data_IF_729413995487
#
_entry.id   IF_729413995487
#
_cell.length_a   1.000
_cell.length_b   1.000
_cell.length_c   1.000
_cell.angle_alpha   90.00
_cell.angle_beta   90.00
_cell.angle_gamma   90.00
#
_symmetry.space_group_name_H-M   'P 1'
#
loop_
_entity.id
_entity.type
_entity.pdbx_description
1 polymer ?
#
# COMPACT_ATOMS: atom_id res chain seq x y z
N UNK A 1 -25.27 -38.21 -32.60
CA UNK A 1 -24.28 -37.00 -32.43
C UNK A 1 -23.55 -37.15 -33.71
N UNK A 2 -24.00 -36.08 -34.49
CA UNK A 2 -23.48 -35.58 -35.77
C UNK A 2 -21.91 -35.06 -36.02
N UNK A 3 -21.28 -35.81 -36.60
CA UNK A 3 -19.68 -34.47 -36.74
C UNK A 3 -20.05 -33.49 -36.20
N UNK A 4 -18.96 -32.53 -35.35
CA UNK A 4 -19.32 -31.30 -35.76
C UNK A 4 -19.24 -30.41 -36.89
N UNK A 5 -20.18 -29.68 -36.41
CA UNK A 5 -20.53 -28.66 -37.72
C UNK A 5 -19.01 -28.12 -38.62
N UNK A 6 -18.60 -27.83 -40.02
CA UNK A 6 -17.14 -27.52 -39.96
C UNK A 6 -17.31 -25.74 -39.60
N UNK A 7 -18.56 -24.90 -39.55
CA UNK A 7 -18.80 -23.38 -39.34
C UNK A 7 -17.97 -23.37 -37.53
N UNK A 8 -19.28 -24.47 -36.86
CA UNK A 8 -18.11 -24.55 -35.19
C UNK A 8 -16.60 -24.96 -34.85
N UNK A 9 -16.16 -25.98 -35.74
CA UNK A 9 -14.72 -25.82 -35.78
C UNK A 9 -13.98 -24.56 -36.18
N UNK A 10 -13.92 -23.76 -37.06
CA UNK A 10 -13.85 -22.68 -37.58
C UNK A 10 -14.05 -21.92 -36.46
N UNK A 11 -14.92 -21.24 -35.93
CA UNK A 11 -15.15 -20.33 -35.09
C UNK A 11 -14.58 -20.46 -33.44
N UNK A 12 -14.61 -21.79 -32.74
CA UNK A 12 -14.08 -21.87 -31.96
C UNK A 12 -12.65 -22.25 -32.04
N UNK A 13 -12.25 -22.67 -32.67
CA UNK A 13 -10.73 -22.57 -33.31
C UNK A 13 -9.85 -21.07 -33.56
N UNK A 14 -10.66 -20.34 -33.91
CA UNK A 14 -10.29 -18.71 -34.47
C UNK A 14 -10.55 -18.14 -32.95
N UNK A 15 -11.52 -18.23 -32.41
CA UNK A 15 -11.91 -18.06 -31.34
C UNK A 15 -10.48 -18.45 -30.03
N UNK A 16 -10.11 -19.06 -29.91
CA UNK A 16 -8.99 -19.46 -29.33
C UNK A 16 -7.18 -19.14 -29.78
N UNK A 17 -7.45 -19.10 -30.78
CA UNK A 17 -6.38 -18.41 -31.62
C UNK A 17 -5.86 -16.67 -31.18
N UNK A 18 -7.32 -16.27 -31.01
CA UNK A 18 -7.37 -14.24 -31.06
C UNK A 18 -7.17 -14.65 -28.90
N UNK A 19 -7.83 -15.43 -28.43
CA UNK A 19 -7.46 -15.20 -27.04
C UNK A 19 -6.30 -15.33 -26.96
N UNK A 20 -5.47 -16.32 -27.32
CA UNK A 20 -3.81 -16.88 -27.08
C UNK A 20 -3.67 -15.49 -27.19
N UNK A 21 -3.27 -14.82 -28.56
CA UNK A 21 -2.64 -13.93 -28.82
C UNK A 21 -2.95 -12.88 -27.39
N UNK A 22 -4.07 -12.60 -27.72
CA UNK A 22 -4.18 -11.88 -26.18
C UNK A 22 -4.32 -11.40 -25.00
N UNK A 23 -3.76 -12.75 -24.47
CA UNK A 23 -3.96 -12.94 -23.64
C UNK A 23 -2.15 -13.23 -22.82
N UNK A 24 -1.58 -13.27 -24.10
CA UNK A 24 0.05 -13.68 -24.21
C UNK A 24 0.57 -11.94 -24.32
N UNK A 25 -0.24 -11.56 -25.31
CA UNK A 25 0.27 -9.75 -25.66
C UNK A 25 0.28 -9.16 -24.43
N UNK A 26 -1.08 -8.90 -23.26
CA UNK A 26 -1.24 -8.27 -22.45
C UNK A 26 -0.42 -8.62 -20.85
N UNK A 27 -0.25 -10.26 -21.30
CA UNK A 27 1.06 -10.64 -19.87
C UNK A 27 2.21 -9.88 -19.65
N UNK A 28 2.87 -10.38 -21.53
CA UNK A 28 4.16 -9.57 -21.68
C UNK A 28 4.00 -8.23 -21.41
N UNK A 29 3.38 -7.28 -21.79
CA UNK A 29 2.96 -5.71 -21.32
C UNK A 29 2.91 -5.62 -19.68
N UNK A 30 2.30 -6.18 -19.15
CA UNK A 30 2.32 -6.28 -17.72
C UNK A 30 3.53 -6.72 -16.98
N UNK A 31 4.03 -7.63 -17.71
CA UNK A 31 5.50 -8.14 -16.77
C UNK A 31 6.56 -6.85 -16.90
N UNK A 32 6.86 -6.17 -18.72
CA UNK A 32 7.37 -5.29 -18.92
C UNK A 32 6.95 -3.89 -18.08
N UNK A 33 6.21 -3.77 -17.84
CA UNK A 33 5.32 -2.29 -17.28
C UNK A 33 5.24 -2.28 -15.97
N UNK A 34 5.92 -3.28 -14.65
CA UNK A 34 5.60 -3.36 -13.65
C UNK A 34 6.30 -2.15 -12.68
N UNK A 35 7.85 -1.92 -13.05
CA UNK A 35 8.78 -1.20 -12.72
C UNK A 35 8.19 -0.10 -12.54
N UNK A 36 7.32 0.42 -13.92
CA UNK A 36 7.70 1.44 -13.86
C UNK A 36 5.81 2.20 -13.38
N UNK A 37 5.36 1.23 -13.03
CA UNK A 37 3.56 1.53 -12.13
C UNK A 37 3.22 1.18 -11.08
N UNK A 38 3.40 1.83 -9.84
CA UNK A 38 3.48 1.54 -8.08
C UNK A 38 1.79 0.38 -8.55
N UNK A 39 0.66 0.88 -8.52
CA UNK A 39 -0.30 -0.10 -8.58
C UNK A 39 -0.19 -1.01 -9.47
N UNK A 40 0.57 -1.67 -10.25
CA UNK A 40 1.11 -2.75 -10.74
C UNK A 40 1.96 -3.50 -9.85
N UNK A 41 3.05 -2.95 -9.31
CA UNK A 41 3.96 -3.21 -8.04
C UNK A 41 3.42 -3.80 -7.09
N UNK A 42 2.51 -3.37 -6.37
CA UNK A 42 2.05 -4.09 -5.47
C UNK A 42 0.88 -5.59 -5.55
N UNK A 43 0.88 -5.94 -7.22
CA UNK A 43 0.71 -6.98 -7.04
C UNK A 43 1.28 -7.79 -7.12
N UNK A 44 0.77 -9.21 -6.52
CA UNK A 44 2.12 -10.21 -6.52
C UNK A 44 1.91 -11.09 -7.77
N UNK A 45 2.85 -10.51 -8.42
CA UNK A 45 3.26 -10.22 -9.85
C UNK A 45 3.31 -12.27 -10.32
N UNK A 46 4.10 -13.09 -9.78
CA UNK A 46 4.48 -14.26 -9.95
C UNK A 46 3.27 -15.06 -9.98
N UNK A 47 2.03 -15.17 -8.87
CA UNK A 47 1.02 -15.09 -8.68
C UNK A 47 0.23 -14.99 -9.78
N UNK A 48 -0.19 -13.36 -10.51
CA UNK A 48 -0.90 -12.92 -11.30
C UNK A 48 -0.33 -13.54 -12.66
N UNK A 49 1.17 -13.76 -13.19
CA UNK A 49 1.20 -14.41 -14.66
C UNK A 49 1.02 -16.43 -14.47
N UNK A 50 1.03 -16.98 -13.06
CA UNK A 50 0.91 -18.06 -12.97
C UNK A 50 -1.10 -18.12 -13.11
N UNK A 51 -1.45 -16.92 -12.78
CA UNK A 51 -3.27 -17.26 -12.89
C UNK A 51 -3.24 -17.27 -14.89
N UNK A 52 -2.64 -16.24 -14.71
CA UNK A 52 -2.84 -15.48 -16.68
C UNK A 52 -2.82 -17.15 -17.16
N UNK A 53 -1.15 -17.99 -17.37
CA UNK A 53 -0.78 -18.86 -17.66
C UNK A 53 -1.93 -20.19 -17.95
N UNK A 54 -2.68 -20.28 -16.50
CA UNK A 54 -3.53 -21.10 -16.25
C UNK A 54 -4.54 -21.02 -16.85
N UNK A 55 -5.42 -19.34 -17.10
CA UNK A 55 -6.11 -19.15 -17.89
C UNK A 55 -6.01 -18.73 -19.18
N UNK A 56 -5.14 -18.85 -19.56
CA UNK A 56 -4.36 -18.67 -21.02
C UNK A 56 -5.49 -20.72 -21.78
N UNK A 57 -4.62 -21.35 -20.92
CA UNK A 57 -4.78 -22.89 -20.95
C UNK A 57 -6.04 -23.53 -21.30
N UNK A 58 -6.57 -23.15 -20.15
CA UNK A 58 -8.64 -23.29 -19.78
C UNK A 58 -8.61 -22.76 -20.93
N UNK A 59 -8.50 -21.44 -21.13
CA UNK A 59 -9.67 -21.31 -22.77
C UNK A 59 -9.11 -21.60 -23.53
N UNK A 60 -8.25 -22.05 -24.20
CA UNK A 60 -7.34 -22.98 -25.37
C UNK A 60 -8.51 -24.10 -25.58
N UNK A 61 -8.23 -25.06 -24.35
CA UNK A 61 -8.91 -25.99 -24.00
C UNK A 61 -10.35 -26.00 -23.80
N UNK A 62 -11.16 -25.18 -23.22
CA UNK A 62 -12.35 -24.77 -23.55
C UNK A 62 -12.77 -24.73 -25.44
N UNK A 63 -12.19 -23.98 -25.92
CA UNK A 63 -12.10 -23.17 -27.39
C UNK A 63 -12.00 -24.60 -28.63
N UNK A 64 -10.52 -25.47 -27.70
CA UNK A 64 -10.69 -26.57 -28.71
C UNK A 64 -11.68 -27.74 -28.34
N UNK A 65 -12.17 -27.97 -27.19
CA UNK A 65 -13.10 -29.16 -26.72
C UNK A 65 -14.54 -28.42 -27.62
N UNK A 66 -15.03 -27.16 -27.21
CA UNK A 66 -16.02 -26.61 -28.18
C UNK A 66 -16.04 -27.05 -29.95
N UNK A 67 -14.81 -26.85 -30.60
CA UNK A 67 -14.40 -26.90 -32.03
C UNK A 67 -14.76 -28.20 -32.33
N UNK A 68 -14.22 -29.42 -31.60
CA UNK A 68 -14.07 -30.66 -32.12
C UNK A 68 -14.73 -31.94 -31.91
N UNK A 69 -15.51 -31.27 -30.51
CA UNK A 69 -16.28 -31.91 -29.78
C UNK A 69 -15.86 -33.45 -29.52
N UNK A 70 -16.65 -34.25 -27.93
CA UNK A 70 -15.99 -34.90 -27.09
C UNK A 70 -15.52 -36.64 -28.31
N UNK A 71 -15.84 -36.56 -29.26
CA UNK A 71 -15.57 -37.44 -30.55
C UNK A 71 -13.98 -37.52 -31.12
N UNK A 72 -13.96 -36.34 -31.56
CA UNK A 72 -12.87 -36.07 -32.24
C UNK A 72 -11.57 -35.15 -31.30
N UNK A 73 -11.74 -35.03 -30.34
CA UNK A 73 -10.75 -33.80 -29.27
C UNK A 73 -10.44 -34.97 -27.79
N UNK A 74 -9.26 -35.21 -27.64
CA UNK A 74 -9.07 -36.20 -26.57
C UNK A 74 -9.69 -35.98 -25.21
N UNK A 75 -10.22 -36.86 -24.67
CA UNK A 75 -10.79 -36.56 -23.48
C UNK A 75 -9.67 -36.62 -22.39
N UNK A 76 -8.55 -37.33 -22.75
CA UNK A 76 -7.36 -37.07 -21.57
C UNK A 76 -7.10 -35.07 -21.23
N UNK A 77 -6.96 -34.55 -22.60
CA UNK A 77 -6.70 -33.06 -21.96
C UNK A 77 -8.02 -32.34 -21.81
N UNK A 78 -9.03 -32.92 -22.15
CA UNK A 78 -10.51 -31.77 -21.27
C UNK A 78 -10.36 -32.11 -19.82
N UNK A 79 -10.27 -33.26 -19.29
CA UNK A 79 -10.57 -33.29 -18.14
C UNK A 79 -9.13 -33.29 -17.60
N UNK A 80 -8.02 -33.69 -17.51
CA UNK A 80 -6.82 -33.27 -17.03
C UNK A 80 -5.94 -31.86 -17.14
N UNK A 81 -6.07 -31.61 -18.05
CA UNK A 81 -5.47 -29.66 -18.26
C UNK A 81 -6.50 -29.51 -17.90
N UNK A 82 -8.04 -29.11 -18.14
CA UNK A 82 -9.05 -28.47 -17.64
C UNK A 82 -8.89 -28.39 -15.88
N UNK A 83 -9.00 -29.97 -15.41
CA UNK A 83 -8.62 -30.10 -13.83
C UNK A 83 -7.57 -29.06 -12.87
N UNK A 84 -6.60 -29.80 -13.94
CA UNK A 84 -5.40 -28.81 -13.00
C UNK A 84 -5.60 -27.43 -13.55
N UNK A 85 -6.14 -27.02 -14.68
CA UNK A 85 -5.83 -25.49 -14.84
C UNK A 85 -7.02 -25.09 -14.05
N UNK A 86 -7.97 -25.47 -13.68
CA UNK A 86 -9.13 -24.74 -12.67
C UNK A 86 -8.62 -24.83 -11.16
N UNK A 87 -7.94 -25.71 -11.08
CA UNK A 87 -7.00 -25.58 -9.19
C UNK A 87 -6.19 -24.61 -9.83
N UNK A 88 -4.89 -24.60 -10.31
CA UNK A 88 -4.03 -23.66 -10.69
C UNK A 88 -4.93 -22.18 -10.40
N UNK A 89 -6.19 -22.07 -11.31
CA UNK A 89 -6.44 -20.49 -11.11
C UNK A 89 -7.11 -20.15 -9.92
N UNK A 90 -7.44 -21.19 -9.07
CA UNK A 90 -8.42 -20.86 -7.95
C UNK A 90 -7.36 -20.58 -7.02
N UNK A 91 -6.32 -21.76 -6.97
CA UNK A 91 -5.21 -21.76 -6.14
C UNK A 91 -4.66 -20.08 -6.32
N UNK A 92 -4.19 -19.70 -6.89
CA UNK A 92 -3.74 -18.33 -7.42
C UNK A 92 -4.50 -17.42 -7.08
N UNK A 93 -6.10 -17.14 -6.88
CA UNK A 93 -6.52 -16.12 -7.12
C UNK A 93 -6.53 -16.16 -5.23
N UNK A 94 -6.98 -16.87 -4.90
CA UNK A 94 -6.85 -17.69 -3.14
C UNK A 94 -5.47 -16.90 -2.97
N UNK A 95 -4.07 -17.33 -3.36
CA UNK A 95 -2.90 -16.98 -2.52
C UNK A 95 -3.13 -15.52 -2.76
N UNK A 96 -3.34 -14.78 -3.89
CA UNK A 96 -3.41 -13.36 -4.15
C UNK A 96 -4.37 -12.62 -3.28
N UNK A 97 -5.59 -13.39 -2.63
CA UNK A 97 -6.16 -12.69 -1.47
C UNK A 97 -5.89 -12.92 -0.19
N UNK A 98 -5.19 -13.73 0.08
CA UNK A 98 -3.92 -14.40 0.92
C UNK A 98 -3.03 -12.99 1.55
N UNK A 99 -2.29 -12.96 -0.03
CA UNK A 99 -1.05 -12.27 0.13
C UNK A 99 -1.24 -10.63 0.54
N UNK A 100 -2.72 -10.17 -0.20
CA UNK A 100 -3.33 -8.57 -0.32
C UNK A 100 -4.09 -8.61 0.96
N UNK A 101 -4.65 -9.48 1.62
CA UNK A 101 -5.01 -9.19 3.27
C UNK A 101 -4.10 -8.95 4.25
N UNK A 102 -2.94 -9.65 4.06
CA UNK A 102 -1.47 -9.94 5.16
C UNK A 102 -0.73 -8.87 4.60
N UNK A 103 -0.33 -8.08 3.88
CA UNK A 103 0.07 -6.79 3.32
C UNK A 103 -0.68 -5.57 3.98
N UNK A 104 -1.93 -5.84 4.28
CA UNK A 104 -3.19 -4.62 4.43
C UNK A 104 -2.48 -4.91 5.79
N UNK A 105 -3.10 -5.74 6.15
CA UNK A 105 -2.85 -6.04 8.25
C UNK A 105 -1.79 -5.40 8.32
N UNK A 106 -0.46 -6.08 7.61
CA UNK A 106 1.20 -6.07 8.23
C UNK A 106 0.83 -4.32 8.05
N UNK A 107 0.77 -3.22 7.01
CA UNK A 107 0.88 -2.09 6.97
C UNK A 107 -0.39 -1.48 8.28
N UNK A 108 -1.32 -1.89 8.51
CA UNK A 108 -1.86 -1.19 9.75
C UNK A 108 -0.87 -1.51 11.11
N UNK A 109 -0.66 -2.34 11.40
CA UNK A 109 -0.07 -3.05 12.24
C UNK A 109 1.50 -2.27 12.47
N UNK A 110 1.84 -1.28 11.44
CA UNK A 110 3.12 -1.05 11.74
C UNK A 110 2.69 0.63 11.85
N UNK A 111 1.38 1.00 11.66
CA UNK A 111 0.72 2.09 11.92
C UNK A 111 0.62 1.80 13.48
N UNK A 112 0.12 0.96 13.90
CA UNK A 112 -0.54 0.68 15.62
C UNK A 112 0.61 0.54 16.20
N UNK A 113 1.68 -0.26 16.09
CA UNK A 113 2.92 -0.23 17.01
C UNK A 113 3.85 1.16 17.01
N UNK A 114 3.76 1.84 15.95
CA UNK A 114 4.24 3.51 16.25
C UNK A 114 3.16 3.97 17.57
N UNK A 115 1.91 4.29 16.82
CA UNK A 115 1.12 4.94 18.21
C UNK A 115 1.06 4.46 19.76
N UNK A 116 1.13 2.83 19.81
CA UNK A 116 1.47 2.13 21.02
C UNK A 116 2.83 2.39 22.00
N UNK A 117 4.01 3.14 21.04
CA UNK A 117 5.17 3.74 21.51
C UNK A 117 4.84 5.21 22.00
N UNK A 118 4.08 5.56 21.67
CA UNK A 118 3.20 7.34 22.02
C UNK A 118 2.70 6.83 23.13
N UNK A 119 2.10 5.96 23.79
CA UNK A 119 1.13 6.16 24.34
C UNK A 119 1.21 4.77 25.79
N UNK A 120 2.80 4.74 26.12
CA UNK A 120 3.09 4.33 27.49
C UNK A 120 2.57 5.43 28.00
N UNK A 121 2.63 4.61 29.83
CA UNK A 121 1.34 4.83 30.53
C UNK A 121 0.88 6.33 30.69
N UNK A 122 -0.20 6.52 29.84
CA UNK A 122 -1.38 7.34 31.19
C UNK A 122 -2.38 6.75 31.22
N UNK A 123 -2.80 7.74 32.34
CA UNK A 123 -4.13 6.77 32.86
C UNK A 123 -5.50 6.82 31.75
N UNK A 124 -6.47 6.11 31.96
CA UNK A 124 -7.50 5.47 30.91
C UNK A 124 -8.63 6.78 30.63
N UNK A 125 -8.66 7.41 29.75
CA UNK A 125 -9.53 8.86 29.48
C UNK A 125 -10.14 7.91 28.73
N UNK A 126 -11.38 8.20 29.37
CA UNK A 126 -13.15 7.79 28.10
C UNK A 126 -12.85 8.59 27.31
N UNK A 127 -13.37 8.44 26.09
CA UNK A 127 -13.55 8.93 24.83
C UNK A 127 -14.81 9.08 24.62
N UNK A 128 -15.26 10.65 25.25
CA UNK A 128 -16.77 10.50 24.42
C UNK A 128 -16.53 11.15 22.72
N UNK A 129 -16.70 10.35 21.79
CA UNK A 129 -16.91 11.10 20.63
C UNK A 129 -17.55 9.82 19.45
N UNK A 130 -18.93 10.14 19.31
CA UNK A 130 -20.04 9.44 18.69
C UNK A 130 -20.38 9.65 17.18
N UNK A 131 -19.17 10.80 16.56
CA UNK A 131 -18.97 10.90 15.30
C UNK A 131 -18.08 10.06 13.89
N UNK A 132 -17.20 9.04 14.20
CA UNK A 132 -16.76 8.47 13.30
C UNK A 132 -16.75 7.26 13.44
N UNK A 133 -17.91 6.40 13.09
CA UNK A 133 -18.23 5.17 13.15
C UNK A 133 -17.96 4.14 11.90
N UNK A 134 -17.61 5.07 11.19
CA UNK A 134 -17.68 3.96 9.87
C UNK A 134 -15.85 3.35 9.78
N UNK A 135 -15.20 3.58 10.28
CA UNK A 135 -13.67 3.41 10.73
C UNK A 135 -13.05 2.60 11.91
N UNK A 136 -13.77 2.95 12.80
CA UNK A 136 -13.80 2.18 14.18
C UNK A 136 -14.22 0.63 14.36
N UNK A 137 -14.69 0.46 13.32
CA UNK A 137 -15.04 -0.97 13.34
C UNK A 137 -14.14 -1.90 12.46
N UNK A 138 -12.77 -1.76 12.85
CA UNK A 138 -12.25 -2.82 11.99
C UNK A 138 -11.31 -3.11 13.30
N UNK A 139 -12.49 -3.86 14.03
CA UNK A 139 -11.69 -5.24 15.15
C UNK A 139 -11.56 -6.25 14.67
N UNK A 140 -10.21 -6.95 14.16
CA UNK A 140 -9.99 -8.18 13.53
C UNK A 140 -10.57 -9.59 13.94
N UNK A 141 -11.75 -9.85 13.49
CA UNK A 141 -12.73 -10.60 13.20
C UNK A 141 -11.97 -11.93 12.94
N UNK A 142 -10.88 -12.64 13.59
CA UNK A 142 -10.25 -13.86 13.74
C UNK A 142 -11.40 -14.36 14.09
N UNK A 143 -11.82 -14.76 13.13
CA UNK A 143 -13.07 -16.25 13.35
C UNK A 143 -12.38 -17.30 12.40
N UNK A 144 -12.15 -18.49 12.90
CA UNK A 144 -11.33 -20.00 12.85
C UNK A 144 -11.89 -20.60 11.45
N UNK A 145 -13.00 -19.61 10.91
CA UNK A 145 -14.00 -19.89 9.86
C UNK A 145 -13.07 -19.56 8.72
N UNK A 146 -12.74 -20.43 7.86
CA UNK A 146 -11.73 -20.48 6.36
C UNK A 146 -13.14 -19.44 5.68
N UNK A 147 -14.39 -20.15 5.41
CA UNK A 147 -15.27 -19.03 4.66
C UNK A 147 -15.32 -17.54 4.94
N UNK A 148 -15.56 -17.14 6.38
CA UNK A 148 -15.07 -15.30 6.69
C UNK A 148 -13.86 -15.10 6.33
N UNK A 149 -12.80 -16.34 6.42
CA UNK A 149 -11.36 -15.44 6.37
C UNK A 149 -11.44 -15.55 4.49
N UNK A 150 -11.95 -16.01 3.50
CA UNK A 150 -12.31 -16.02 2.44
C UNK A 150 -12.88 -15.14 1.52
N UNK A 151 -14.48 -14.85 2.09
CA UNK A 151 -15.25 -13.73 1.42
C UNK A 151 -15.10 -12.47 2.24
N UNK A 152 -15.18 -12.89 3.70
CA UNK A 152 -15.54 -11.58 4.32
C UNK A 152 -14.22 -10.91 4.18
N UNK A 153 -13.20 -11.27 4.46
CA UNK A 153 -11.90 -10.69 4.90
C UNK A 153 -11.52 -9.39 4.20
N UNK A 154 -11.41 -9.83 2.21
CA UNK A 154 -11.27 -9.12 1.05
C UNK A 154 -12.67 -8.47 0.98
N UNK A 155 -13.39 -8.35 1.74
CA UNK A 155 -14.59 -7.30 2.06
C UNK A 155 -14.50 -6.64 2.56
N UNK A 156 -13.75 -6.80 3.66
CA UNK A 156 -13.49 -5.74 4.64
C UNK A 156 -12.57 -4.59 4.59
N UNK A 157 -11.13 -5.01 3.67
CA UNK A 157 -9.90 -4.59 3.42
C UNK A 157 -10.39 -3.12 3.26
N UNK A 158 -10.64 -1.53 3.02
CA UNK A 158 -10.12 -0.27 2.50
C UNK A 158 -8.69 -0.49 1.48
N UNK A 159 -8.81 -0.48 0.11
CA UNK A 159 -7.59 -0.33 -0.90
C UNK A 159 -7.80 0.62 -1.77
N UNK A 160 -7.10 1.49 -1.94
CA UNK A 160 -6.39 2.52 -2.90
C UNK A 160 -6.54 2.42 -4.24
N UNK A 161 -6.18 0.81 -4.57
CA UNK A 161 -5.74 0.61 -5.98
C UNK A 161 -6.39 -0.28 -6.69
N UNK A 162 -7.62 -0.37 -6.30
CA UNK A 162 -8.89 -1.31 -6.37
C UNK A 162 -8.67 -2.68 -6.15
N UNK A 163 -7.43 -3.48 -5.76
CA UNK A 163 -7.08 -4.62 -5.58
C UNK A 163 -8.24 -4.96 -5.20
N UNK A 164 -8.44 -4.58 -4.13
CA UNK A 164 -10.06 -5.73 -3.19
C UNK A 164 -10.60 -6.13 -4.28
N UNK A 165 -11.84 -4.94 -5.30
CA UNK A 165 -12.53 -4.48 -6.24
C UNK A 165 -12.08 -6.36 -7.07
N UNK A 166 -11.40 -6.22 -7.71
CA UNK A 166 -10.97 -7.12 -8.61
C UNK A 166 -10.60 -8.35 -8.30
N UNK A 167 -10.34 -8.62 -6.67
CA UNK A 167 -9.72 -9.98 -6.41
C UNK A 167 -11.38 -10.40 -5.94
N UNK A 168 -12.70 -9.74 -5.76
CA UNK A 168 -13.77 -10.47 -5.23
C UNK A 168 -14.30 -10.14 -6.85
N UNK A 169 -14.54 -9.71 -7.75
CA UNK A 169 -14.63 -10.07 -9.09
C UNK A 169 -14.27 -11.39 -9.53
N UNK A 170 -13.03 -12.18 -9.28
CA UNK A 170 -12.56 -12.90 -9.45
C UNK A 170 -12.94 -14.07 -9.01
N UNK A 171 -13.00 -14.22 -7.41
CA UNK A 171 -13.95 -15.17 -6.80
C UNK A 171 -15.19 -15.40 -6.94
N UNK A 172 -16.06 -14.37 -7.38
CA UNK A 172 -16.81 -14.30 -7.54
C UNK A 172 -17.48 -15.00 -9.05
N UNK A 173 -16.92 -14.21 -10.01
CA UNK A 173 -16.96 -14.42 -11.21
C UNK A 173 -16.80 -16.01 -11.87
N UNK A 174 -16.05 -16.83 -11.11
CA UNK A 174 -15.32 -17.85 -11.75
C UNK A 174 -16.68 -18.81 -11.45
N UNK A 175 -16.94 -18.71 -9.89
CA UNK A 175 -17.97 -19.71 -9.62
C UNK A 175 -19.65 -19.63 -10.18
N UNK A 176 -19.77 -17.87 -10.09
CA UNK A 176 -20.85 -17.75 -11.00
C UNK A 176 -21.04 -17.97 -12.57
N UNK A 177 -19.54 -18.23 -13.50
CA UNK A 177 -19.60 -18.63 -14.63
C UNK A 177 -20.23 -20.00 -14.78
N UNK A 178 -19.75 -20.77 -13.49
CA UNK A 178 -19.74 -22.14 -13.83
C UNK A 178 -21.24 -22.52 -13.76
N UNK A 179 -21.63 -21.95 -12.62
CA UNK A 179 -23.50 -22.11 -12.35
C UNK A 179 -23.83 -21.85 -13.66
N UNK A 180 -23.84 -20.58 -14.46
CA UNK A 180 -24.32 -20.37 -15.91
C UNK A 180 -23.82 -21.56 -16.52
N UNK A 181 -23.21 -22.27 -16.72
CA UNK A 181 -22.57 -22.95 -17.40
C UNK A 181 -23.71 -24.46 -17.67
N UNK A 182 -23.47 -24.97 -15.80
CA UNK A 182 -24.36 -25.99 -15.68
C UNK A 182 -26.11 -25.30 -15.89
N UNK A 183 -26.61 -24.49 -15.36
CA UNK A 183 -28.02 -23.99 -15.68
C UNK A 183 -28.34 -23.93 -17.75
N UNK A 184 -27.05 -23.59 -18.58
CA UNK A 184 -27.71 -23.58 -19.80
C UNK A 184 -27.70 -24.87 -20.45
N UNK A 185 -26.72 -26.00 -19.94
CA UNK A 185 -26.66 -27.50 -20.15
C UNK A 185 -27.89 -28.14 -19.84
N UNK A 186 -28.37 -27.46 -18.76
CA UNK A 186 -29.64 -27.98 -18.67
C UNK A 186 -30.92 -27.21 -18.61
N UNK A 187 -30.96 -26.02 -19.18
CA UNK A 187 -32.17 -25.81 -19.98
C UNK A 187 -32.46 -26.28 -21.09
N UNK A 188 -31.42 -25.75 -22.07
CA UNK A 188 -31.26 -25.65 -23.21
C UNK A 188 -30.51 -26.60 -24.27
N UNK A 189 -30.95 -27.95 -24.24
CA UNK A 189 -29.95 -29.16 -24.89
C UNK A 189 -30.14 -28.80 -25.97
N UNK A 190 -31.25 -28.01 -26.42
CA UNK A 190 -31.43 -28.04 -28.21
C UNK A 190 -30.22 -27.19 -28.61
N UNK A 191 -30.00 -25.94 -28.04
CA UNK A 191 -29.06 -24.99 -28.27
C UNK A 191 -27.43 -25.54 -28.28
N UNK A 192 -27.10 -26.76 -27.95
CA UNK A 192 -26.26 -27.20 -27.16
C UNK A 192 -25.50 -27.37 -28.85
N UNK A 193 -25.97 -27.70 -30.16
CA UNK A 193 -25.43 -27.53 -31.22
C UNK A 193 -25.06 -26.13 -31.96
N UNK A 194 -25.51 -25.41 -31.66
CA UNK A 194 -25.45 -23.56 -31.89
C UNK A 194 -24.01 -23.15 -31.03
N UNK A 195 -24.35 -23.62 -29.64
CA UNK A 195 -23.69 -22.56 -28.86
C UNK A 195 -23.39 -23.68 -27.26
N UNK A 196 -21.75 -24.10 -27.63
CA UNK A 196 -21.56 -24.84 -26.22
C UNK A 196 -21.53 -24.07 -25.21
N UNK A 197 -21.87 -24.88 -24.12
CA UNK A 197 -22.18 -24.41 -22.53
C UNK A 197 -21.18 -23.80 -22.47
N UNK A 198 -20.26 -24.31 -22.38
CA UNK A 198 -18.62 -23.65 -21.84
C UNK A 198 -18.29 -22.53 -22.63
N UNK A 199 -19.07 -21.72 -23.19
CA UNK A 199 -18.59 -20.41 -23.53
C UNK A 199 -18.67 -19.38 -22.39
N UNK A 200 -19.71 -19.65 -21.48
CA UNK A 200 -20.08 -18.90 -20.48
C UNK A 200 -18.78 -19.00 -19.58
N UNK A 201 -18.26 -20.08 -19.22
CA UNK A 201 -16.80 -20.49 -18.50
C UNK A 201 -15.89 -19.41 -19.16
N UNK A 202 -15.63 -19.41 -20.79
CA UNK A 202 -14.39 -19.07 -21.40
C UNK A 202 -14.78 -17.51 -21.49
N UNK A 203 -16.33 -16.82 -21.21
CA UNK A 203 -16.10 -15.23 -20.70
C UNK A 203 -16.00 -15.19 -19.93
N UNK A 204 -16.42 -15.78 -18.69
CA UNK A 204 -16.00 -15.47 -17.36
C UNK A 204 -14.48 -15.45 -17.11
N UNK A 205 -13.46 -16.64 -17.67
CA UNK A 205 -12.38 -16.40 -17.92
C UNK A 205 -11.58 -15.17 -18.21
N UNK A 206 -11.98 -14.84 -19.96
CA UNK A 206 -12.00 -13.73 -20.93
C UNK A 206 -12.12 -12.42 -19.70
N UNK A 207 -12.84 -11.90 -18.86
CA UNK A 207 -13.24 -11.36 -18.44
C UNK A 207 -11.84 -11.09 -16.72
N UNK A 208 -11.84 -12.50 -16.14
CA UNK A 208 -10.96 -12.40 -15.29
C UNK A 208 -9.47 -11.96 -15.69
N UNK A 209 -9.23 -12.25 -16.77
CA UNK A 209 -8.03 -11.68 -17.43
C UNK A 209 -7.92 -10.20 -17.74
N UNK A 210 -9.13 -9.66 -17.91
CA UNK A 210 -9.19 -8.35 -18.90
C UNK A 210 -8.90 -7.56 -17.32
N UNK A 211 -9.45 -8.13 -16.37
CA UNK A 211 -9.48 -7.17 -15.16
C UNK A 211 -8.43 -7.48 -14.30
N UNK A 212 -8.08 -8.47 -14.45
CA UNK A 212 -6.55 -8.35 -13.55
C UNK A 212 -5.38 -8.04 -14.17
N UNK A 213 -5.14 -8.17 -15.53
CA UNK A 213 -4.20 -7.90 -16.07
C UNK A 213 -4.15 -6.62 -17.37
N UNK A 214 -5.12 -6.81 -18.26
CA UNK A 214 -5.26 -5.88 -19.51
C UNK A 214 -5.39 -4.25 -18.93
N UNK A 215 -6.57 -4.31 -17.70
CA UNK A 215 -7.00 -2.77 -17.46
C UNK A 215 -6.01 -2.62 -16.60
N UNK A 216 -4.91 -2.83 -15.79
CA UNK A 216 -4.08 -2.21 -15.22
C UNK A 216 -2.84 -1.97 -15.90
N UNK A 217 -2.92 -2.58 -17.28
CA UNK A 217 -2.03 -2.32 -18.34
C UNK A 217 -2.56 -1.23 -19.11
N UNK A 218 -3.67 -1.25 -19.24
CA UNK A 218 -4.46 -0.43 -20.47
C UNK A 218 -4.38 1.21 -19.81
N UNK A 219 -4.78 1.20 -17.85
CA UNK A 219 -4.43 2.18 -17.41
C UNK A 219 -3.55 2.87 -17.30
N UNK A 220 -2.35 2.12 -17.07
CA UNK A 220 -1.43 2.86 -17.09
C UNK A 220 -0.35 3.37 -18.29
N UNK A 221 -1.14 3.06 -19.72
CA UNK A 221 -0.49 3.71 -20.66
C UNK A 221 -1.82 5.44 -20.61
N UNK A 222 -3.22 5.06 -20.34
CA UNK A 222 -3.86 6.34 -20.31
C UNK A 222 -3.18 7.78 -19.06
N UNK A 223 -3.09 7.16 -18.21
CA UNK A 223 -2.44 7.88 -17.22
C UNK A 223 -0.76 8.55 -17.97
N UNK A 224 -0.72 9.25 -18.39
CA UNK A 224 0.71 10.07 -18.56
C UNK A 224 1.60 9.41 -17.72
N UNK A 225 2.93 8.80 -17.98
CA UNK A 225 4.04 8.79 -17.17
C UNK A 225 4.55 10.40 -16.56
N UNK A 226 4.69 11.21 -17.42
CA UNK A 226 4.92 12.77 -17.26
C UNK A 226 4.29 13.15 -15.97
N UNK A 227 3.32 12.70 -15.45
CA UNK A 227 2.39 13.16 -13.84
C UNK A 227 3.32 12.65 -12.77
N UNK A 228 4.03 11.72 -13.23
CA UNK A 228 5.02 11.08 -12.27
C UNK A 228 6.67 11.54 -12.32
N UNK A 229 7.30 11.73 -13.65
CA UNK A 229 8.20 11.96 -13.85
C UNK A 229 8.63 13.47 -13.84
N UNK A 230 7.86 14.35 -13.90
CA UNK A 230 7.94 15.46 -13.92
C UNK A 230 8.26 16.03 -12.27
N UNK A 231 7.87 15.17 -11.41
CA UNK A 231 8.36 15.46 -10.27
C UNK A 231 9.94 14.88 -9.69
N UNK A 232 10.23 14.08 -10.54
CA UNK A 232 11.48 13.36 -10.09
C UNK A 232 12.64 14.26 -11.00
N UNK A 233 12.15 14.60 -12.05
CA UNK A 233 13.58 14.66 -12.71
C UNK A 233 14.01 16.20 -12.62
N UNK A 234 13.27 17.30 -12.11
CA UNK A 234 13.54 18.19 -11.88
C UNK A 234 14.36 18.66 -10.75
N UNK A 235 15.15 17.54 -9.76
CA UNK A 235 15.76 17.32 -8.87
C UNK A 235 17.32 17.23 -9.46
N UNK A 236 17.57 16.70 -10.33
CA UNK A 236 19.02 16.25 -10.82
C UNK A 236 19.41 17.61 -11.97
N UNK A 237 18.91 18.82 -12.04
CA UNK A 237 19.37 19.46 -12.91
C UNK A 237 20.24 20.54 -12.68
N UNK A 238 21.37 20.51 -11.74
CA UNK A 238 22.63 20.84 -11.78
C UNK A 238 22.96 22.10 -12.39
N UNK A 239 22.80 22.06 -14.12
CA UNK A 239 22.97 22.99 -15.15
C UNK A 239 21.86 23.72 -15.42
N UNK A 240 21.13 24.98 -14.85
CA UNK A 240 20.72 25.72 -15.13
C UNK A 240 20.26 27.15 -13.99
N UNK A 241 20.99 28.31 -14.77
CA UNK A 241 21.64 29.75 -14.04
C UNK A 241 20.77 30.01 -12.51
N UNK A 242 21.32 30.08 -11.51
CA UNK A 242 20.87 31.26 -10.49
C UNK A 242 20.51 32.43 -10.78
N UNK A 243 19.14 32.66 -10.88
CA UNK A 243 18.69 33.84 -10.30
C UNK A 243 16.74 33.98 -10.45
N UNK A 244 15.94 33.73 -9.25
CA UNK A 244 15.17 34.61 -8.82
C UNK A 244 13.87 34.13 -9.38
N UNK A 245 12.99 32.90 -9.41
CA UNK A 245 11.72 32.96 -9.71
C UNK A 245 11.55 31.00 -9.33
N UNK A 246 11.95 30.56 -8.66
CA UNK A 246 11.53 29.18 -8.47
C UNK A 246 10.77 28.96 -7.21
N UNK A 247 9.93 30.06 -6.49
CA UNK A 247 9.74 30.10 -4.84
C UNK A 247 8.18 30.30 -4.97
N UNK A 248 7.68 30.63 -5.98
CA UNK A 248 5.89 30.94 -6.50
C UNK A 248 5.16 30.55 -6.69
N UNK A 249 5.39 29.24 -7.26
CA UNK A 249 5.15 27.87 -7.54
C UNK A 249 4.45 26.59 -7.37
N UNK A 250 4.46 27.12 -5.72
CA UNK A 250 3.57 25.59 -5.06
C UNK A 250 2.45 25.64 -5.33
N UNK A 251 2.48 24.46 -6.08
CA UNK A 251 0.80 24.48 -6.72
C UNK A 251 -0.84 24.67 -5.47
N UNK A 252 -1.49 25.24 -5.45
CA UNK A 252 -2.94 25.36 -4.58
C UNK A 252 -2.74 23.81 -4.08
N UNK A 253 -2.93 23.34 -5.12
CA UNK A 253 -2.54 21.59 -4.54
C UNK A 253 -1.98 21.27 -3.72
N UNK A 254 -0.23 21.23 -3.86
CA UNK A 254 0.60 21.03 -2.53
C UNK A 254 0.39 21.91 -1.61
N UNK A 255 -0.26 23.25 -1.31
CA UNK A 255 -0.36 24.06 0.11
C UNK A 255 -2.00 23.50 0.93
N UNK A 256 -2.64 22.61 -0.04
CA UNK A 256 -3.64 22.30 0.75
C UNK A 256 -3.16 20.77 1.09
N UNK A 257 -1.89 20.37 0.57
CA UNK A 257 -1.65 18.81 0.97
C UNK A 257 -0.56 19.56 2.55
N UNK A 258 -0.07 20.61 2.33
CA UNK A 258 0.71 21.17 3.44
C UNK A 258 -0.35 21.38 4.75
N UNK A 259 -1.66 21.72 4.56
CA UNK A 259 -2.97 21.57 5.13
C UNK A 259 -3.03 20.65 5.79
N UNK A 260 -3.46 19.45 5.32
CA UNK A 260 -3.92 18.36 5.73
C UNK A 260 -2.39 17.59 6.77
N UNK A 261 -1.51 18.05 6.69
CA UNK A 261 -0.26 17.47 7.57
C UNK A 261 -0.31 18.46 8.72
N UNK A 262 -0.81 19.58 8.36
CA UNK A 262 -0.73 20.52 9.92
C UNK A 262 -1.91 20.46 10.90
N UNK A 263 -3.27 19.86 10.24
CA UNK A 263 -4.17 19.69 11.01
C UNK A 263 -4.47 18.26 11.44
N UNK A 264 -3.78 17.91 13.19
CA UNK A 264 -3.77 16.91 13.22
C UNK A 264 -4.98 15.51 13.52
N UNK A 265 -6.30 15.89 12.80
CA UNK A 265 -7.48 15.22 12.56
C UNK A 265 -7.15 14.97 11.55
N UNK A 266 -6.94 15.62 10.35
CA UNK A 266 -6.65 15.24 8.91
C UNK A 266 -5.38 14.32 8.28
N UNK A 267 -4.37 14.73 9.54
CA UNK A 267 -3.00 14.06 9.33
C UNK A 267 -3.71 12.39 10.05
N UNK A 268 -4.06 12.43 11.21
CA UNK A 268 -4.72 10.94 11.53
C UNK A 268 -5.25 10.39 10.58
N UNK A 269 -6.35 10.92 9.67
CA UNK A 269 -6.86 10.44 8.61
C UNK A 269 -6.25 10.17 7.65
N UNK A 270 -5.03 11.00 7.11
CA UNK A 270 -3.93 10.77 5.90
C UNK A 270 -2.97 9.54 6.10
N UNK A 271 -2.56 9.16 7.64
CA UNK A 271 -2.11 8.26 8.03
C UNK A 271 -2.94 6.84 8.06
N UNK A 272 -3.81 6.59 7.96
CA UNK A 272 -4.84 5.35 7.33
C UNK A 272 -4.65 4.88 6.40
N UNK A 273 -4.81 6.55 5.12
CA UNK A 273 -5.17 6.63 3.96
C UNK A 273 -3.38 6.06 3.38
N UNK A 274 -2.43 6.54 3.66
CA UNK A 274 -1.32 5.96 3.39
C UNK A 274 -1.14 4.54 4.03
N UNK A 275 -0.90 3.81 5.22
CA UNK A 275 -1.02 2.53 5.33
C UNK A 275 -2.44 1.97 4.12
N UNK A 276 -3.26 2.52 3.80
CA UNK A 276 -3.92 1.70 2.18
C UNK A 276 -3.37 1.93 1.59
N UNK A 277 -2.23 2.84 1.53
CA UNK A 277 -1.84 2.66 -0.06
C UNK A 277 -0.42 1.77 0.09
N UNK A 278 -0.24 1.48 0.82
CA UNK A 278 1.31 0.11 1.34
C UNK A 278 2.49 1.49 1.58
N UNK A 279 1.99 2.49 2.00
CA UNK A 279 3.29 3.29 2.38
C UNK A 279 3.51 3.89 4.07
N UNK A 280 3.18 3.14 4.56
CA UNK A 280 2.98 3.47 6.02
C UNK A 280 4.54 4.14 6.52
N UNK A 281 5.32 3.46 6.37
CA UNK A 281 6.98 3.71 6.78
C UNK A 281 7.23 5.35 6.16
N UNK A 282 6.30 5.96 5.27
CA UNK A 282 6.36 7.52 5.02
C UNK A 282 6.21 8.10 5.90
N UNK A 283 5.26 8.40 6.32
CA UNK A 283 4.59 8.36 7.20
C UNK A 283 5.12 8.48 9.02
N UNK A 284 5.92 7.28 9.28
CA UNK A 284 6.03 6.84 10.41
C UNK A 284 7.67 7.21 10.44
N UNK A 285 7.95 7.45 9.25
CA UNK A 285 9.47 8.38 9.05
C UNK A 285 9.16 9.75 9.25
N UNK A 286 7.94 10.47 8.65
CA UNK A 286 7.56 12.14 9.21
C UNK A 286 7.47 12.12 10.73
N UNK A 287 7.05 11.32 11.35
CA UNK A 287 6.67 11.51 13.22
C UNK A 287 7.66 11.50 13.59
N UNK A 288 8.83 10.41 13.44
CA UNK A 288 10.03 10.30 14.00
C UNK A 288 10.60 11.16 13.75
N UNK A 289 10.92 11.88 12.28
CA UNK A 289 11.20 13.38 11.93
C UNK A 289 10.66 14.31 13.17
N UNK A 290 9.80 14.21 13.52
CA UNK A 290 8.95 15.75 13.85
C UNK A 290 9.46 15.18 15.64
N UNK A 291 9.88 13.84 15.82
CA UNK A 291 10.44 13.68 17.38
C UNK A 291 12.14 14.22 17.49
N UNK A 292 12.82 13.74 16.65
CA UNK A 292 14.10 14.51 16.18
C UNK A 292 14.03 16.09 16.59
N UNK A 293 13.22 16.74 15.38
CA UNK A 293 12.96 18.18 16.11
C UNK A 293 12.87 18.53 16.85
N UNK A 294 11.93 17.78 17.73
CA UNK A 294 11.58 18.39 19.31
C UNK A 294 13.11 17.57 20.16
N UNK A 295 13.81 17.21 19.98
CA UNK A 295 15.02 16.76 20.98
C UNK A 295 15.92 17.64 20.62
N UNK A 296 16.16 18.40 19.37
CA UNK A 296 16.41 19.56 18.77
C UNK A 296 16.83 20.49 19.28
N UNK A 297 15.28 20.93 19.32
CA UNK A 297 14.84 22.60 19.80
C UNK A 297 15.05 22.26 21.65
N UNK A 298 14.79 20.84 22.15
CA UNK A 298 15.19 20.98 23.56
C UNK A 298 16.77 21.00 23.98
N UNK A 299 17.51 20.36 22.74
CA UNK A 299 18.87 20.68 23.06
C UNK A 299 19.34 21.83 22.98
N UNK A 300 18.53 22.53 22.25
CA UNK A 300 19.74 24.18 21.35
C UNK A 300 18.86 25.29 21.86
N UNK A 301 18.11 25.17 22.67
CA UNK A 301 17.16 26.35 22.94
C UNK A 301 17.61 26.10 24.55
N UNK A 302 18.16 27.18 25.51
CA UNK A 302 18.97 27.26 26.90
C UNK A 302 17.33 27.72 27.42
N UNK A 303 17.31 25.76 28.16
CA UNK A 303 16.38 26.03 29.00
C UNK A 303 16.67 26.79 30.41
N UNK A 304 15.72 28.19 30.48
CA UNK A 304 15.96 28.54 32.24
C UNK A 304 15.25 27.58 33.37
N UNK A 305 16.80 26.56 33.46
CA UNK A 305 16.52 26.10 34.82
C UNK A 305 15.29 24.82 35.37
N UNK A 306 14.35 25.42 34.80
CA UNK A 306 13.26 24.37 35.62
C UNK A 306 13.41 22.95 34.76
N UNK A 307 13.70 22.28 35.21
CA UNK A 307 13.58 20.42 35.27
C UNK A 307 12.30 19.73 34.20
N UNK A 308 12.98 20.33 32.88
CA UNK A 308 12.00 19.25 31.86
C UNK A 308 12.03 18.08 32.15
N UNK A 309 11.73 17.22 32.60
CA UNK A 309 11.65 15.59 32.57
C UNK A 309 11.51 15.15 31.02
N UNK A 310 13.23 14.10 30.93
CA UNK A 310 13.07 13.37 29.36
C UNK A 310 12.03 12.68 29.67
N UNK A 311 11.44 13.11 27.92
CA UNK A 311 10.40 11.78 27.74
C UNK A 311 10.92 10.47 27.61
N UNK A 312 11.00 9.36 28.93
CA UNK A 312 11.16 8.57 28.52
C UNK A 312 11.68 7.79 27.09
N UNK A 313 12.65 8.04 26.16
CA UNK A 313 12.60 7.10 24.86
C UNK A 313 13.06 5.35 25.26
N UNK A 314 11.50 4.72 24.45
CA UNK A 314 11.92 3.06 24.99
C UNK A 314 12.85 3.10 23.96
N UNK A 315 14.08 2.16 24.68
CA UNK A 315 15.21 1.66 24.12
C UNK A 315 14.94 0.18 23.53
N UNK A 316 14.56 -0.49 22.00
CA UNK A 316 14.81 -1.44 21.85
C UNK A 316 15.61 -1.87 21.44
N UNK A 317 16.28 -3.23 22.14
CA UNK A 317 17.33 -4.13 21.68
C UNK A 317 15.91 -5.21 20.88
N UNK A 318 16.05 -5.07 19.71
CA UNK A 318 15.69 -6.19 18.47
C UNK A 318 16.67 -7.60 18.64
N UNK A 319 16.20 -8.72 19.40
CA UNK A 319 16.82 -9.50 19.79
C UNK A 319 16.94 -10.63 18.29
N UNK A 320 18.04 -11.31 17.78
CA UNK A 320 18.31 -11.98 16.48
C UNK A 320 16.43 -13.07 15.91
N UNK A 321 15.88 -13.24 17.25
CA UNK A 321 14.88 -14.51 17.00
C UNK A 321 13.93 -13.90 16.54
N UNK A 322 13.59 -12.74 16.78
CA UNK A 322 12.44 -11.88 16.18
C UNK A 322 10.95 -11.88 16.88
N UNK A 323 11.48 -11.71 18.01
CA UNK A 323 10.51 -11.99 19.52
C UNK A 323 10.57 -10.62 20.00
N UNK A 324 9.76 -9.74 20.14
CA UNK A 324 9.59 -8.28 21.04
C UNK A 324 9.53 -8.69 22.55
N UNK A 325 10.11 -8.76 23.04
CA UNK A 325 10.23 -8.69 25.08
C UNK A 325 10.47 -7.62 25.78
N UNK A 326 9.32 -6.95 26.43
CA UNK A 326 9.51 -5.74 27.06
C UNK A 326 10.33 -5.73 28.62
N UNK A 327 10.91 -5.68 28.51
CA UNK A 327 11.76 -5.44 29.78
C UNK A 327 10.69 -4.85 31.38
N UNK A 328 10.04 -5.98 31.75
CA UNK A 328 9.62 -5.17 33.02
C UNK A 328 7.72 -5.46 33.41
N UNK A 329 7.16 -6.84 33.16
CA UNK A 329 5.85 -6.88 33.68
C UNK A 329 5.72 -6.26 35.26
N UNK A 330 5.52 -4.89 35.43
CA UNK A 330 5.53 -4.29 36.68
C UNK A 330 3.44 -4.69 37.28
N UNK A 331 3.50 -5.58 38.03
CA UNK A 331 2.74 -5.89 38.76
C UNK A 331 2.25 -4.51 39.51
N UNK A 332 1.28 -3.42 39.15
CA UNK A 332 1.01 -2.72 39.78
C UNK A 332 -0.58 -2.68 40.59
N UNK A 333 -1.22 -3.31 41.78
CA UNK A 333 -2.15 -2.67 42.49
C UNK A 333 -1.77 -1.91 43.41
N UNK A 334 -2.58 -0.34 42.88
CA UNK A 334 -2.65 0.06 44.35
C UNK A 334 -3.57 1.45 43.99
N UNK A 335 -4.84 1.40 44.25
CA UNK A 335 -5.67 1.95 44.33
C UNK A 335 -6.07 3.38 45.52
N UNK A 336 -5.77 4.46 45.54
CA UNK A 336 -5.46 5.77 46.35
C UNK A 336 -4.22 6.40 46.81
N UNK A 337 -4.28 7.56 45.72
CA UNK A 337 -3.59 8.66 45.44
C UNK A 337 -3.98 9.67 44.81
N UNK A 338 -3.92 11.41 44.97
CA UNK A 338 -4.52 12.69 44.41
C UNK A 338 -4.40 12.35 42.87
N UNK A 339 -5.29 12.67 42.45
CA UNK A 339 -5.66 13.57 40.94
C UNK A 339 -4.44 14.02 40.32
N UNK A 340 -3.48 13.97 40.00
CA UNK A 340 -2.59 14.66 38.80
C UNK A 340 -3.51 14.95 37.72
N UNK A 341 -3.14 16.00 36.72
CA UNK A 341 -3.91 16.35 35.74
C UNK A 341 -3.23 15.48 34.54
N UNK A 342 -4.27 15.31 33.81
CA UNK A 342 -4.06 14.68 32.39
C UNK A 342 -3.15 15.09 31.50
N UNK A 343 -2.05 14.67 31.00
CA UNK A 343 -0.76 14.68 30.35
C UNK A 343 -0.60 14.23 28.54
N UNK A 344 -2.23 14.27 28.26
CA UNK A 344 -2.13 13.06 27.18
C UNK A 344 -1.35 13.77 26.24
N UNK A 345 -0.91 12.93 25.54
CA UNK A 345 0.12 12.65 24.32
C UNK A 345 0.17 13.85 22.68
N UNK A 346 -0.46 15.17 23.13
CA UNK A 346 -1.07 16.32 22.80
C UNK A 346 -0.25 17.00 22.87
N UNK A 347 1.66 16.66 24.20
CA UNK A 347 2.60 16.92 23.85
C UNK A 347 3.16 17.59 23.19
N UNK A 348 3.34 17.34 21.82
CA UNK A 348 4.21 18.26 20.97
C UNK A 348 3.36 18.52 19.93
N UNK A 349 2.01 18.59 20.17
CA UNK A 349 1.63 19.37 18.86
C UNK A 349 1.61 21.10 19.08
N UNK A 350 2.15 21.60 19.78
CA UNK A 350 2.27 22.73 19.88
C UNK A 350 3.94 23.15 19.13
N UNK A 351 4.27 22.11 18.58
CA UNK A 351 5.72 21.91 17.66
C UNK A 351 5.15 22.44 16.03
N UNK A 352 6.10 22.99 15.25
CA UNK A 352 6.09 23.31 14.17
C UNK A 352 5.42 22.39 12.92
N UNK A 353 4.69 22.71 11.83
CA UNK A 353 4.50 21.40 11.30
C UNK A 353 5.46 20.40 10.74
N UNK A 354 5.14 19.31 10.83
CA UNK A 354 6.13 18.20 9.55
C UNK A 354 6.61 18.30 8.67
N UNK A 355 5.73 19.70 8.00
CA UNK A 355 6.63 20.31 6.54
C UNK A 355 7.48 21.45 6.63
N UNK A 356 7.98 21.89 8.02
CA UNK A 356 8.72 22.81 8.85
C UNK A 356 10.22 22.00 9.02
N UNK A 357 11.43 22.03 8.36
CA UNK A 357 12.76 21.75 8.59
C UNK A 357 13.19 22.56 9.87
N UNK A 358 14.37 21.27 10.55
CA UNK A 358 14.65 21.68 11.91
C UNK A 358 15.32 23.10 11.89
N UNK A 359 15.82 22.93 10.80
CA UNK A 359 16.59 24.58 10.77
C UNK A 359 15.88 25.65 10.66
N UNK A 360 14.53 24.93 10.05
CA UNK A 360 13.34 26.70 10.22
C UNK A 360 12.85 26.76 11.48
N UNK A 361 12.90 25.71 12.19
CA UNK A 361 12.17 25.68 13.30
C UNK A 361 13.09 26.27 14.23
N UNK A 362 14.62 26.10 14.60
CA UNK A 362 15.70 26.38 15.14
C UNK A 362 16.69 27.20 14.59
N UNK A 363 16.28 28.27 14.04
CA UNK A 363 17.35 29.23 13.45
C UNK A 363 19.06 29.34 13.71
N UNK A 364 18.75 29.08 15.06
CA UNK A 364 20.24 29.03 15.67
C UNK A 364 20.65 27.46 14.87
N UNK A 365 20.46 25.99 14.95
CA UNK A 365 20.83 25.21 14.10
C UNK A 365 21.77 25.26 12.98
N UNK A 366 22.03 26.51 12.08
CA UNK A 366 23.05 26.98 10.88
C UNK A 366 23.81 27.03 11.74
N UNK A 367 24.29 27.60 13.06
CA UNK A 367 25.50 27.79 13.48
C UNK A 367 26.20 26.97 14.59
N UNK A 368 25.44 26.68 15.47
CA UNK A 368 25.37 25.67 16.49
C UNK A 368 26.17 24.67 16.34
N UNK A 369 27.17 24.17 17.03
CA UNK A 369 27.95 22.86 16.28
C UNK A 369 27.13 21.21 16.93
N UNK A 370 26.84 20.37 16.62
CA UNK A 370 25.87 19.48 16.65
C UNK A 370 26.36 18.66 18.34
N UNK A 371 24.72 18.48 18.87
CA UNK A 371 25.14 18.43 20.28
C UNK A 371 25.40 16.57 20.18
N UNK A 372 26.27 16.09 21.21
CA UNK A 372 26.61 14.91 21.12
C UNK A 372 25.35 13.95 21.45
N UNK A 373 24.86 14.42 22.30
CA UNK A 373 23.11 13.88 22.89
C UNK A 373 22.92 13.27 22.23
N UNK A 374 22.23 13.99 20.89
CA UNK A 374 21.57 13.40 19.96
C UNK A 374 22.08 12.59 18.56
N UNK A 375 23.57 11.92 18.68
CA UNK A 375 24.07 11.38 17.85
C UNK A 375 23.50 10.10 17.86
N UNK A 376 22.88 9.11 18.91
CA UNK A 376 22.58 8.07 19.19
C UNK A 376 21.19 8.23 18.71
N UNK A 377 20.19 9.07 18.83
CA UNK A 377 19.16 9.19 18.23
C UNK A 377 19.01 9.29 16.31
N UNK A 378 20.16 10.54 16.28
CA UNK A 378 19.86 10.37 14.79
C UNK A 378 20.68 9.24 14.30
N UNK A 379 21.72 8.48 14.88
CA UNK A 379 22.11 6.90 14.34
C UNK A 379 20.51 5.87 14.07
N UNK A 380 20.05 5.67 14.90
CA UNK A 380 18.56 4.54 15.36
C UNK A 380 17.51 5.75 14.39
N UNK A 381 17.67 6.78 13.98
CA UNK A 381 16.74 7.35 12.66
C UNK A 381 17.03 6.77 11.37
N UNK A 382 18.63 6.87 11.11
CA UNK A 382 19.63 6.14 9.64
C UNK A 382 18.50 4.87 9.81
N UNK A 383 19.15 3.82 10.89
CA UNK A 383 19.26 2.25 11.08
C UNK A 383 17.78 1.77 11.07
N UNK A 384 16.77 2.97 10.73
CA UNK A 384 15.67 2.37 11.08
C UNK A 384 14.55 2.87 9.59
N UNK A 385 15.14 4.11 9.11
CA UNK A 385 14.50 4.50 7.99
C UNK A 385 15.69 4.73 6.38
N UNK A 386 16.45 4.65 6.95
CA UNK A 386 17.58 4.92 5.24
C UNK A 386 18.72 3.09 4.95
N UNK A 387 18.37 2.90 6.25
CA UNK A 387 19.31 1.23 5.97
C UNK A 387 18.81 0.51 5.14
N UNK A 388 19.20 0.18 3.97
CA UNK A 388 18.74 -1.11 3.23
C UNK A 388 18.35 -2.41 3.47
N UNK A 389 18.45 -2.52 4.77
CA UNK A 389 18.42 -3.91 5.67
C UNK A 389 17.02 -3.41 6.64
N UNK A 390 16.32 -1.96 6.95
CA UNK A 390 15.62 -2.35 7.83
C UNK A 390 14.26 -2.59 7.42
N UNK A 391 13.60 -3.06 8.09
CA UNK A 391 11.83 -3.29 7.57
C UNK A 391 11.07 -2.33 7.43
N UNK A 392 11.67 -1.08 7.88
CA UNK A 392 10.92 0.53 7.54
C UNK A 392 11.72 1.21 6.70
N UNK A 393 12.97 0.46 6.13
CA UNK A 393 13.97 1.34 4.80
C UNK A 393 12.54 1.34 3.73
N UNK A 394 12.95 3.07 3.51
CA UNK A 394 12.61 4.23 2.53
C UNK A 394 13.47 3.85 1.14
N UNK A 395 12.79 3.42 0.14
CA UNK A 395 13.86 4.19 -1.38
C UNK A 395 14.08 5.30 -1.53
N UNK A 396 15.20 5.94 -1.21
CA UNK A 396 15.93 7.00 -1.47
C UNK A 396 16.93 6.99 -2.30
N UNK A 397 17.33 8.27 -3.21
CA UNK A 397 18.34 8.12 -4.42
C UNK A 397 19.64 7.53 -3.91
N UNK A 398 20.20 7.09 -4.62
CA UNK A 398 21.78 6.32 -3.77
C UNK A 398 22.53 7.18 -3.39
N UNK A 399 22.50 8.33 -4.13
CA UNK A 399 23.35 9.81 -3.97
C UNK A 399 23.07 10.04 -2.47
N UNK A 400 21.73 10.30 -2.04
CA UNK A 400 21.61 10.76 -0.90
C UNK A 400 21.78 9.34 0.36
N UNK A 401 21.72 8.17 0.13
CA UNK A 401 22.08 7.48 0.72
C UNK A 401 23.53 7.33 1.13
N UNK A 402 24.28 7.31 0.09
CA UNK A 402 25.96 7.19 0.18
C UNK A 402 26.22 7.98 1.23
N UNK A 403 25.72 9.64 0.89
CA UNK A 403 26.02 11.02 1.41
C UNK A 403 25.98 10.98 2.77
N UNK A 404 25.27 10.27 3.31
CA UNK A 404 24.49 10.13 4.53
C UNK A 404 25.13 9.28 5.52
N UNK A 405 25.11 8.15 4.52
CA UNK A 405 26.02 6.96 5.18
C UNK A 405 27.60 7.32 5.52
N UNK A 406 27.80 7.94 4.28
CA UNK A 406 29.52 8.75 4.97
C UNK A 406 29.17 9.65 5.88
N UNK A 407 28.38 10.24 6.53
CA UNK A 407 28.35 11.25 6.69
C UNK A 407 28.45 10.38 8.17
N UNK A 408 27.90 9.93 8.83
CA UNK A 408 27.68 8.88 10.03
C UNK A 408 29.00 7.57 9.99
N UNK A 409 29.36 7.48 9.13
CA UNK A 409 30.70 6.38 9.03
C UNK A 409 32.09 7.51 9.52
N UNK A 410 31.78 8.58 9.36
CA UNK A 410 33.02 9.68 9.74
C UNK A 410 32.83 10.28 10.77
N UNK A 411 32.20 10.01 11.31
CA UNK A 411 30.91 10.38 12.56
C UNK A 411 30.70 11.59 12.56
N UNK A 412 30.55 12.65 11.31
CA UNK A 412 30.33 14.19 10.61
C UNK A 412 28.77 14.12 10.77
N UNK A 413 28.05 14.38 11.89
CA UNK A 413 26.91 14.32 12.18
C UNK A 413 26.49 15.92 12.17
N UNK A 414 25.33 16.15 11.35
CA UNK A 414 24.64 17.66 11.45
C UNK A 414 23.38 17.71 11.84
N UNK A 415 22.81 18.76 12.20
CA UNK A 415 21.23 19.03 12.42
C UNK A 415 20.73 18.30 10.91
N UNK A 416 20.82 19.23 10.03
CA UNK A 416 19.96 19.55 8.63
C UNK A 416 20.31 17.99 7.75
N UNK A 417 21.20 17.03 8.00
CA UNK A 417 21.19 16.23 7.48
C UNK A 417 20.31 14.91 6.86
N UNK A 418 19.19 15.38 7.15
CA UNK A 418 17.77 14.63 6.79
C UNK A 418 16.96 15.06 6.09
N UNK A 419 17.26 16.74 6.31
CA UNK A 419 16.14 17.85 5.45
C UNK A 419 16.11 17.15 3.72
N UNK A 420 16.73 17.12 2.93
CA UNK A 420 16.64 16.46 1.70
C UNK A 420 15.79 15.07 1.80
N UNK A 421 15.91 13.79 2.63
CA UNK A 421 15.44 12.82 2.98
C UNK A 421 14.04 13.43 3.13
N UNK A 422 13.68 14.12 4.47
CA UNK A 422 12.39 14.49 4.51
C UNK A 422 11.14 15.29 3.39
N UNK A 423 11.71 16.26 2.58
CA UNK A 423 11.40 16.71 1.63
C UNK A 423 11.26 15.70 0.35
N UNK A 424 11.97 14.97 -0.31
CA UNK A 424 11.92 13.32 -0.73
C UNK A 424 10.52 12.77 -0.11
N UNK A 425 10.66 12.46 1.12
CA UNK A 425 8.92 11.50 2.02
C UNK A 425 7.90 12.62 1.59
N UNK A 426 7.90 13.90 2.16
CA UNK A 426 6.86 14.84 1.40
C UNK A 426 6.39 14.65 0.20
N UNK A 427 7.55 14.73 -0.94
CA UNK A 427 6.77 14.36 -2.07
C UNK A 427 6.13 13.27 -2.91
N UNK A 428 7.24 11.92 -1.91
CA UNK A 428 5.96 10.86 -2.33
C UNK A 428 4.78 10.34 -1.89
N UNK A 429 4.81 11.40 -0.33
CA UNK A 429 3.45 11.03 -0.36
C UNK A 429 1.86 12.48 -0.25
N UNK A 430 3.13 13.40 -1.48
CA UNK A 430 1.94 13.90 -2.05
C UNK A 430 1.72 13.51 -3.36
N UNK A 431 2.97 12.72 -4.28
CA UNK A 431 2.78 12.30 -5.16
C UNK A 431 1.44 10.69 -5.36
N UNK A 432 2.02 9.87 -4.51
CA UNK A 432 1.56 8.71 -4.47
C UNK A 432 0.31 8.64 -3.69
N UNK A 433 0.11 9.68 -2.72
CA UNK A 433 -1.05 9.18 -1.53
C UNK A 433 -2.20 10.48 -1.77
N UNK A 434 -1.51 11.91 -1.48
CA UNK A 434 -2.83 12.70 -1.20
C UNK A 434 -3.69 12.46 -2.34
N UNK A 435 -3.85 12.06 -4.01
CA UNK A 435 -5.00 12.23 -4.26
C UNK A 435 -6.58 11.20 -4.09
N UNK A 436 -5.51 10.28 -3.79
CA UNK A 436 -6.18 8.55 -3.18
C UNK A 436 -6.75 9.19 -1.62
N UNK A 437 -6.05 9.63 -0.98
CA UNK A 437 -6.74 10.33 0.35
C UNK A 437 -8.04 11.53 0.04
N UNK A 438 -7.86 12.56 -1.14
CA UNK A 438 -9.25 13.23 -1.60
C UNK A 438 -9.90 12.06 -2.12
N UNK A 439 -9.92 10.83 -2.62
CA UNK A 439 -10.84 10.38 -2.99
C UNK A 439 -11.65 9.33 -2.09
N UNK A 440 -10.66 9.17 -1.51
CA UNK A 440 -11.39 8.28 -0.47
C UNK A 440 -12.29 9.34 0.90
N UNK A 441 -11.79 10.34 1.07
CA UNK A 441 -11.90 11.16 1.95
C UNK A 441 -13.48 11.87 1.62
N UNK A 442 -13.74 11.64 0.52
CA UNK A 442 -14.97 12.25 -0.16
C UNK A 442 -15.20 13.59 0.43
N UNK A 443 -16.53 13.90 0.14
CA UNK A 443 -17.31 15.44 0.59
C UNK A 443 -16.53 15.87 1.93
N UNK A 444 -16.35 14.93 3.00
CA UNK A 444 -16.13 14.85 4.46
C UNK A 444 -14.53 15.82 4.41
N UNK A 445 -13.61 15.43 3.70
CA UNK A 445 -12.55 15.73 3.54
C UNK A 445 -12.62 16.98 3.00
N UNK A 446 -13.17 17.11 2.21
CA UNK A 446 -13.09 18.31 1.38
C UNK A 446 -14.20 19.82 1.99
N UNK A 447 -14.75 19.60 2.65
CA UNK A 447 -15.42 20.22 3.31
C UNK A 447 -14.97 21.01 4.56
N UNK A 448 -13.97 19.93 5.50
CA UNK A 448 -12.95 20.39 6.32
C UNK A 448 -12.15 21.46 6.07
N UNK A 449 -11.17 20.87 4.60
CA UNK A 449 -10.18 21.17 4.33
C UNK A 449 -10.77 22.87 3.84
N UNK A 450 -11.61 23.38 3.26
CA UNK A 450 -12.30 24.28 2.83
C UNK A 450 -12.37 25.54 4.25
N UNK A 451 -12.45 24.55 5.49
CA UNK A 451 -12.18 25.53 6.50
C UNK A 451 -11.03 25.99 7.12
N UNK A 452 -10.19 25.32 6.63
CA UNK A 452 -8.58 25.36 6.85
C UNK A 452 -8.20 26.62 6.00
#
# INVERSE_FOLDING_TARGET
MNSSSPWRKGIYSTLGILTFIYFTTTSILFYKRRNKIPDIQFRPLRLSLINAFATTLLCLMICFHSAFGPKEFPCLFVYWISSIGNIIVHVSVTCRAIAFVWVAKYNFEKLRMNISYLSLPQTPITPGFNGMNRLKKFEPYVTDDWLTTWIVCPALIVDAYGLRKEILILMIGGPLGTIVYFIWEFTFPELYDILAGFIFAWLSLVLGHTLSITYPVWKSYKEPLNAYNSSTTSLNQEDIPKSTEKSNLKSKKYESFEKVLSDSELFECYKRCAAACFCTELVLFLQEYQYLKFLVIRCCTPSNNNELSLPQTPKFTVRENGHISFPGSIKFLSANGPSLPPFSPSFVTDTTPCTKSITETVTAASWIPFPYELKLDYKTFYDTYLDPNSDLAINFSGNLLNKIKEMIKKDQYELSMYEQAREDVLMLLYVNTFEKFLKMGGTEVKNKMEKL
#
